data_IF_566767849319
#
_entry.id   IF_566767849319
#
_cell.length_a   1.000
_cell.length_b   1.000
_cell.length_c   1.000
_cell.angle_alpha   90.00
_cell.angle_beta   90.00
_cell.angle_gamma   90.00
#
_symmetry.space_group_name_H-M   'P 1'
#
loop_
_entity.id
_entity.type
_entity.pdbx_description
1 polymer ?
#
# COMPACT_ATOMS: atom_id res chain seq x y z
N UNK A 1 28.96 0.16 42.37
CA UNK A 1 28.76 0.37 40.39
C UNK A 1 28.14 -0.41 39.80
N UNK A 2 27.02 0.53 38.92
CA UNK A 2 25.52 0.18 38.94
C UNK A 2 26.87 -0.59 37.29
N UNK A 3 26.23 -1.96 37.48
CA UNK A 3 26.29 -2.78 35.92
C UNK A 3 25.80 -2.03 34.91
N UNK A 4 26.48 -1.45 33.69
CA UNK A 4 25.61 -0.82 32.45
C UNK A 4 25.19 -2.33 32.43
N UNK A 5 23.69 -2.28 31.62
CA UNK A 5 23.34 -3.17 30.80
C UNK A 5 24.06 -4.02 29.57
N UNK A 6 24.05 -4.69 29.47
CA UNK A 6 25.26 -5.16 28.22
C UNK A 6 24.10 -4.49 27.28
N UNK A 7 24.55 -3.82 26.59
CA UNK A 7 24.24 -2.77 24.76
C UNK A 7 23.77 -3.77 23.94
N UNK A 8 22.14 -3.91 24.35
CA UNK A 8 21.55 -5.05 22.99
C UNK A 8 21.94 -4.33 21.85
N UNK A 9 22.34 -5.24 20.44
CA UNK A 9 22.56 -4.86 19.45
C UNK A 9 21.47 -3.40 19.07
N UNK A 10 21.56 -2.65 18.32
CA UNK A 10 20.41 -1.75 17.62
C UNK A 10 19.89 -2.65 16.53
N UNK A 11 18.53 -2.65 16.45
CA UNK A 11 18.08 -3.80 15.32
C UNK A 11 18.46 -2.99 14.13
N UNK A 12 18.84 -3.58 12.76
CA UNK A 12 19.07 -3.76 11.37
C UNK A 12 17.57 -2.99 10.92
N UNK A 13 18.12 -2.16 9.80
CA UNK A 13 16.23 -1.93 9.15
C UNK A 13 15.87 -3.26 8.83
N UNK A 14 16.81 -3.86 8.03
CA UNK A 14 16.08 -5.29 7.17
C UNK A 14 15.47 -6.02 8.70
N UNK A 15 15.99 -6.46 10.15
CA UNK A 15 15.10 -7.14 10.77
C UNK A 15 14.11 -6.43 11.12
N UNK A 16 13.93 -5.05 11.56
CA UNK A 16 12.45 -4.22 11.80
C UNK A 16 11.94 -4.29 10.57
N UNK A 17 11.66 -4.53 9.02
CA UNK A 17 11.16 -4.27 8.07
C UNK A 17 10.39 -5.83 7.91
N UNK A 18 11.70 -6.70 8.36
CA UNK A 18 11.16 -8.29 8.06
C UNK A 18 10.41 -8.88 9.04
N UNK A 19 10.37 -8.27 10.21
CA UNK A 19 9.80 -8.28 11.69
C UNK A 19 7.88 -7.55 11.50
N UNK A 20 8.26 -6.64 10.74
CA UNK A 20 6.66 -6.19 10.68
C UNK A 20 5.90 -6.59 9.76
N UNK A 21 6.94 -7.11 8.45
CA UNK A 21 5.94 -7.98 7.23
C UNK A 21 5.66 -9.17 8.29
N UNK A 22 6.33 -9.80 8.87
CA UNK A 22 5.47 -11.21 9.21
C UNK A 22 4.44 -10.67 10.18
N UNK A 23 4.55 -10.42 11.39
CA UNK A 23 3.82 -9.31 12.31
C UNK A 23 2.60 -8.81 12.42
N UNK A 24 2.23 -8.23 11.09
CA UNK A 24 1.42 -7.50 10.05
C UNK A 24 0.65 -8.53 8.97
N UNK A 25 0.92 -9.45 8.62
CA UNK A 25 0.47 -9.83 7.64
C UNK A 25 -1.18 -10.72 8.16
N UNK A 26 -1.69 -9.99 6.92
CA UNK A 26 -2.79 -10.62 7.13
C UNK A 26 -3.45 -12.05 7.32
N UNK A 27 -4.54 -12.16 7.77
CA UNK A 27 -4.51 -14.08 7.74
C UNK A 27 -4.89 -14.37 6.05
N UNK A 28 -4.52 -15.23 5.71
CA UNK A 28 -4.51 -15.49 4.41
C UNK A 28 -6.10 -15.24 4.26
N UNK A 29 -7.20 -16.31 5.07
CA UNK A 29 -8.60 -15.99 4.19
C UNK A 29 -9.00 -14.87 4.26
N UNK A 30 -8.97 -14.11 4.82
CA UNK A 30 -9.19 -12.69 5.47
C UNK A 30 -10.39 -12.26 4.50
N UNK A 31 -9.30 -11.72 3.74
CA UNK A 31 -9.45 -10.98 2.05
C UNK A 31 -10.52 -12.07 1.52
N UNK A 32 -11.81 -12.03 1.67
CA UNK A 32 -13.19 -12.61 0.79
C UNK A 32 -13.41 -12.50 -0.34
N UNK A 33 -13.25 -10.56 -1.04
CA UNK A 33 -13.13 -10.70 -2.09
C UNK A 33 -12.41 -11.26 -3.05
N UNK A 34 -11.08 -11.22 -3.04
CA UNK A 34 -9.84 -11.87 -3.59
C UNK A 34 -9.97 -13.35 -3.57
N UNK A 35 -10.49 -13.66 -2.58
CA UNK A 35 -10.94 -15.47 -2.72
C UNK A 35 -11.95 -15.91 -3.71
N UNK A 36 -12.47 -14.78 -3.71
CA UNK A 36 -14.08 -15.02 -5.04
C UNK A 36 -13.87 -15.13 -6.06
N UNK A 37 -12.58 -13.74 -6.30
CA UNK A 37 -11.96 -13.52 -7.86
C UNK A 37 -10.77 -14.62 -8.14
N UNK A 38 -10.15 -15.22 -6.88
CA UNK A 38 -9.22 -16.08 -7.57
C UNK A 38 -10.02 -17.78 -8.13
N UNK A 39 -11.55 -17.83 -7.17
CA UNK A 39 -12.25 -18.96 -7.65
C UNK A 39 -13.15 -18.65 -9.02
N UNK A 40 -13.03 -17.63 -9.57
CA UNK A 40 -14.21 -17.21 -10.74
C UNK A 40 -15.49 -16.84 -10.48
N UNK A 41 -15.80 -16.40 -8.80
CA UNK A 41 -17.02 -16.38 -8.22
C UNK A 41 -17.42 -15.17 -8.25
N UNK A 42 -16.36 -14.06 -7.96
CA UNK A 42 -16.86 -12.93 -7.55
C UNK A 42 -17.76 -12.05 -9.50
N UNK A 43 -18.58 -11.46 -9.28
CA UNK A 43 -19.53 -11.01 -10.55
C UNK A 43 -18.26 -10.50 -10.93
N UNK A 44 -17.73 -9.29 -12.28
CA UNK A 44 -17.33 -8.78 -13.29
C UNK A 44 -17.27 -7.52 -12.80
N UNK A 45 -18.49 -6.66 -12.16
CA UNK A 45 -18.99 -5.39 -12.08
C UNK A 45 -17.74 -5.09 -10.58
N UNK A 46 -17.24 -5.78 -9.89
CA UNK A 46 -16.26 -5.66 -9.06
C UNK A 46 -14.70 -4.91 -9.47
N UNK A 47 -14.33 -5.32 -10.78
CA UNK A 47 -13.39 -4.99 -11.40
C UNK A 47 -13.78 -3.35 -11.82
N UNK A 48 -14.83 -3.07 -12.32
CA UNK A 48 -15.42 -1.44 -12.25
C UNK A 48 -15.49 -1.07 -11.50
N UNK A 49 -15.66 -1.42 -10.11
CA UNK A 49 -15.89 -0.34 -8.70
C UNK A 49 -14.55 -0.42 -8.43
N UNK A 50 -13.98 -1.23 -8.28
CA UNK A 50 -12.11 -1.25 -8.01
C UNK A 50 -11.99 -0.21 -8.53
N UNK A 51 -11.74 -0.23 -9.76
CA UNK A 51 -11.19 0.76 -10.81
C UNK A 51 -11.36 2.05 -10.37
N UNK A 52 -13.07 2.71 -9.97
CA UNK A 52 -13.03 3.69 -9.47
C UNK A 52 -12.97 4.53 -8.03
N UNK A 53 -12.84 3.15 -7.61
CA UNK A 53 -12.24 3.44 -5.91
C UNK A 53 -10.77 3.46 -5.97
N UNK A 54 -9.78 2.66 -6.86
CA UNK A 54 -8.26 3.06 -6.47
C UNK A 54 -8.34 4.57 -7.23
N UNK A 55 -8.74 4.80 -8.11
CA UNK A 55 -8.70 6.48 -8.70
C UNK A 55 -8.44 7.29 -7.58
N UNK A 56 -9.30 7.33 -6.56
CA UNK A 56 -9.54 8.02 -5.58
C UNK A 56 -8.72 7.80 -4.41
N UNK A 57 -7.80 6.27 -4.17
CA UNK A 57 -6.86 6.14 -3.52
C UNK A 57 -5.58 6.77 -3.61
N UNK A 58 -5.57 6.43 -4.90
CA UNK A 58 -4.18 6.73 -5.37
C UNK A 58 -3.84 8.12 -5.83
N UNK A 59 -5.09 8.82 -5.97
CA UNK A 59 -4.82 10.44 -5.69
C UNK A 59 -4.40 10.76 -4.64
N UNK A 60 -5.27 10.79 -3.66
CA UNK A 60 -5.10 10.58 -1.89
C UNK A 60 -4.18 9.93 -1.51
N UNK A 61 -3.50 9.58 -1.88
CA UNK A 61 -1.66 8.77 -1.41
C UNK A 61 -0.71 9.26 -1.71
N UNK A 62 -0.67 9.39 -3.29
CA UNK A 62 -0.15 10.66 -3.87
C UNK A 62 0.17 11.76 -2.96
N UNK A 63 -0.62 12.86 -2.61
CA UNK A 63 -0.44 13.92 -1.66
C UNK A 63 -0.21 13.16 -0.50
N UNK A 64 -0.35 12.46 0.08
CA UNK A 64 -0.06 12.10 1.49
C UNK A 64 1.27 11.80 1.07
N UNK A 65 2.00 11.03 0.20
CA UNK A 65 3.84 10.83 -0.22
C UNK A 65 4.43 12.02 -0.74
N UNK A 66 3.38 13.27 -1.38
CA UNK A 66 4.35 14.11 -1.19
C UNK A 66 4.49 15.39 -0.39
N UNK A 67 3.51 14.92 0.97
CA UNK A 67 3.75 15.60 2.10
C UNK A 67 4.74 15.18 2.81
N UNK A 68 4.62 13.62 3.39
CA UNK A 68 5.45 13.25 3.81
C UNK A 68 7.74 13.35 3.43
N UNK A 69 7.41 13.28 1.75
CA UNK A 69 8.79 13.71 1.45
C UNK A 69 9.14 15.03 1.99
N UNK A 70 8.23 16.32 1.69
CA UNK A 70 8.19 17.38 2.51
C UNK A 70 8.38 17.57 3.46
N UNK A 71 7.58 16.83 4.58
CA UNK A 71 8.22 16.80 6.06
C UNK A 71 9.22 16.19 6.22
N UNK A 72 9.95 14.96 5.68
CA UNK A 72 11.20 14.95 5.67
C UNK A 72 12.36 15.16 4.66
N UNK A 73 12.65 16.51 4.47
CA UNK A 73 13.09 17.24 3.73
C UNK A 73 14.48 16.90 4.38
N UNK A 74 14.22 17.38 5.82
CA UNK A 74 15.91 17.04 6.82
C UNK A 74 16.38 16.00 6.79
N UNK A 75 16.09 14.83 6.53
CA UNK A 75 15.92 13.21 6.66
C UNK A 75 16.08 12.50 5.00
N UNK A 76 16.87 12.93 4.22
CA UNK A 76 16.95 12.32 2.82
C UNK A 76 17.03 11.13 2.64
N UNK A 77 17.21 9.84 3.43
CA UNK A 77 16.77 9.01 3.13
C UNK A 77 15.40 8.73 2.79
N UNK A 78 14.70 9.51 3.58
CA UNK A 78 13.40 9.53 3.57
C UNK A 78 12.33 9.70 3.36
N UNK A 79 12.54 10.98 2.89
CA UNK A 79 12.46 12.17 1.67
C UNK A 79 12.47 10.82 0.47
N UNK A 80 13.50 10.57 -0.11
CA UNK A 80 13.47 9.81 -1.53
C UNK A 80 12.48 8.80 -0.92
N UNK A 81 12.62 8.40 -0.28
CA UNK A 81 11.49 6.62 -0.10
C UNK A 81 9.84 6.95 -0.39
N UNK A 82 9.43 8.66 0.26
CA UNK A 82 8.48 9.00 0.01
C UNK A 82 8.01 9.63 -1.60
N UNK A 83 9.37 10.25 -2.16
CA UNK A 83 9.20 10.81 -3.13
C UNK A 83 9.14 9.77 -4.65
N UNK A 84 9.71 8.59 -3.96
CA UNK A 84 9.93 7.32 -4.80
C UNK A 84 7.76 6.68 -5.46
N UNK A 85 7.57 6.56 -3.90
CA UNK A 85 6.19 6.27 -3.75
C UNK A 85 5.30 6.84 -4.31
N UNK A 86 5.49 8.43 -4.38
CA UNK A 86 4.38 9.51 -4.65
C UNK A 86 4.95 9.49 -6.28
N UNK A 87 5.97 8.92 -7.20
CA UNK A 87 6.44 8.55 -8.62
C UNK A 87 5.63 7.47 -8.70
N UNK A 88 5.64 6.56 -8.02
CA UNK A 88 4.59 5.13 -8.11
C UNK A 88 3.30 5.42 -8.09
N UNK A 89 2.43 6.28 -7.02
CA UNK A 89 0.95 6.22 -7.80
C UNK A 89 0.68 6.92 -9.03
N UNK A 90 1.62 7.69 -9.56
CA UNK A 90 1.67 8.47 -10.51
C UNK A 90 1.80 7.29 -11.39
N UNK A 91 2.58 6.33 -11.56
CA UNK A 91 2.38 5.38 -12.67
C UNK A 91 1.21 4.00 -12.31
N UNK A 92 0.81 4.02 -11.52
CA UNK A 92 -0.67 3.59 -11.06
C UNK A 92 -1.80 3.62 -11.53
N UNK A 93 -1.92 5.31 -11.66
CA UNK A 93 -2.96 5.92 -12.24
C UNK A 93 -3.28 5.43 -14.00
N UNK A 94 -2.09 5.54 -14.03
CA UNK A 94 -2.00 5.05 -15.77
C UNK A 94 -2.63 3.96 -15.85
N UNK A 95 -1.19 2.91 -15.58
CA UNK A 95 -1.78 1.29 -15.67
C UNK A 95 -3.18 1.05 -15.03
N UNK A 96 -3.83 2.07 -14.29
CA UNK A 96 -5.14 1.53 -13.70
C UNK A 96 -6.44 2.05 -15.23
N UNK A 97 -5.72 2.94 -15.97
CA UNK A 97 -6.49 3.55 -17.37
C UNK A 97 -7.12 2.07 -18.35
N UNK A 98 -5.84 1.30 -18.27
CA UNK A 98 -6.38 0.15 -19.04
C UNK A 98 -7.89 -1.29 -18.60
N UNK A 99 -7.29 -0.60 -17.45
CA UNK A 99 -8.52 -1.47 -16.42
C UNK A 99 -10.11 -0.49 -16.82
N UNK A 100 -9.82 -0.05 -16.16
CA UNK A 100 -11.40 1.47 -16.21
C UNK A 100 -11.53 1.42 -18.31
N UNK A 101 -10.90 1.38 -18.97
CA UNK A 101 -11.18 1.25 -20.71
C UNK A 101 -11.94 -0.23 -20.74
N UNK A 102 -10.75 -1.14 -19.97
CA UNK A 102 -11.50 -3.17 -20.61
C UNK A 102 -13.06 -3.35 -18.94
N UNK A 103 -13.60 -1.89 -18.73
CA UNK A 103 -14.55 -2.01 -17.95
C UNK A 103 -15.89 -0.81 -18.25
N UNK A 104 -15.59 -0.45 -19.40
CA UNK A 104 -15.97 0.93 -20.38
C UNK A 104 -16.61 1.93 -19.33
N UNK A 105 -15.66 2.16 -18.80
CA UNK A 105 -15.94 3.38 -18.25
C UNK A 105 -15.25 4.79 -18.51
N UNK A 106 -16.14 5.80 -18.77
CA UNK A 106 -16.08 6.92 -19.41
C UNK A 106 -15.39 8.02 -18.29
N UNK A 107 -14.37 8.93 -18.44
CA UNK A 107 -13.80 9.81 -17.89
C UNK A 107 -14.94 10.85 -16.65
N UNK A 108 -16.08 10.58 -17.47
CA UNK A 108 -17.49 11.59 -16.77
C UNK A 108 -17.87 10.25 -15.58
N UNK A 109 -17.79 9.23 -15.92
CA UNK A 109 -18.28 8.01 -14.69
C UNK A 109 -16.95 8.23 -13.69
N UNK A 110 -15.87 8.22 -14.18
CA UNK A 110 -14.36 8.55 -12.94
C UNK A 110 -14.64 9.54 -12.43
N UNK A 111 -15.16 10.82 -13.26
CA UNK A 111 -15.26 12.06 -12.39
C UNK A 111 -16.29 12.36 -11.56
N UNK A 112 -17.49 11.90 -12.04
CA UNK A 112 -18.57 12.21 -10.92
C UNK A 112 -18.92 10.82 -10.00
N UNK A 113 -18.05 9.78 -9.95
CA UNK A 113 -18.02 8.67 -8.76
C UNK A 113 -17.98 9.04 -8.04
N UNK A 114 -19.09 8.49 -6.56
CA UNK A 114 -19.32 9.06 -5.27
C UNK A 114 -18.49 7.72 -4.75
N UNK A 115 -17.15 8.24 -3.75
CA UNK A 115 -16.65 6.86 -3.28
C UNK A 115 -17.17 6.24 -2.08
N UNK A 116 -17.35 5.12 -1.55
CA UNK A 116 -18.03 4.26 -0.71
C UNK A 116 -17.22 4.87 0.14
N UNK A 117 -17.64 4.74 1.78
CA UNK A 117 -17.16 5.05 2.73
C UNK A 117 -15.86 4.27 3.32
N UNK A 118 -16.26 2.93 3.07
CA UNK A 118 -15.33 1.97 3.08
C UNK A 118 -13.63 1.29 2.64
N UNK A 119 -13.81 2.26 1.30
CA UNK A 119 -13.07 2.36 0.68
C UNK A 119 -12.16 3.38 1.16
N UNK A 120 -12.68 4.31 1.62
CA UNK A 120 -12.05 5.62 1.39
C UNK A 120 -11.16 5.35 3.38
N UNK A 121 -11.75 4.42 4.12
CA UNK A 121 -10.82 4.75 5.21
C UNK A 121 -9.58 4.41 5.19
N UNK A 122 -8.88 3.48 4.43
CA UNK A 122 -7.72 3.78 4.01
C UNK A 122 -6.88 4.96 3.73
N UNK A 123 -7.09 5.39 2.74
CA UNK A 123 -6.58 6.82 2.25
C UNK A 123 -6.51 7.75 3.49
N UNK A 124 -7.74 8.00 3.85
CA UNK A 124 -7.79 9.00 5.06
C UNK A 124 -7.15 8.49 6.00
N UNK A 125 -6.97 7.54 6.54
CA UNK A 125 -5.81 7.06 7.68
C UNK A 125 -4.63 7.10 6.98
N UNK A 126 -4.34 7.28 5.51
CA UNK A 126 -2.86 7.26 5.03
C UNK A 126 -2.37 9.01 5.22
N UNK A 127 -3.41 9.90 4.73
CA UNK A 127 -3.32 11.34 4.99
C UNK A 127 -3.14 11.82 6.50
N UNK A 128 -3.59 10.94 7.39
CA UNK A 128 -3.80 11.25 8.92
C UNK A 128 -1.84 10.83 9.57
N UNK A 129 -1.70 9.88 8.53
CA UNK A 129 -0.42 9.57 9.10
C UNK A 129 1.01 10.44 8.29
N UNK A 130 -0.11 10.95 7.24
CA UNK A 130 1.44 11.98 6.45
C UNK A 130 1.06 13.04 7.72
N UNK A 131 0.16 14.04 7.87
CA UNK A 131 -0.14 14.87 8.97
C UNK A 131 0.35 14.73 10.10
N UNK A 132 0.51 13.92 10.96
CA UNK A 132 0.83 13.54 12.41
C UNK A 132 1.67 12.51 12.95
N UNK A 133 2.31 10.90 11.66
CA UNK A 133 3.20 10.72 12.12
C UNK A 133 4.31 10.93 11.95
N UNK A 134 5.48 10.03 12.85
CA UNK A 134 6.49 10.38 11.96
C UNK A 134 7.09 9.26 10.76
N UNK A 135 7.91 10.14 9.81
CA UNK A 135 8.02 9.87 8.65
C UNK A 135 8.63 8.42 8.70
N UNK A 136 9.51 8.06 9.33
CA UNK A 136 10.44 6.69 9.49
C UNK A 136 9.60 5.77 10.20
N UNK A 137 8.21 5.95 10.96
CA UNK A 137 7.60 4.96 11.37
C UNK A 137 6.38 4.90 10.80
N UNK A 138 6.25 5.77 9.60
CA UNK A 138 5.37 5.52 8.30
C UNK A 138 5.63 4.90 7.46
N UNK A 139 7.19 4.99 7.07
CA UNK A 139 7.55 4.21 6.34
C UNK A 139 8.08 3.08 6.54
N UNK A 140 7.93 2.40 7.48
CA UNK A 140 7.96 0.85 8.41
C UNK A 140 6.45 -0.05 7.59
N UNK A 141 5.67 1.33 8.47
CA UNK A 141 4.17 0.75 8.43
C UNK A 141 3.60 0.32 6.85
N UNK A 142 3.95 1.15 5.57
CA UNK A 142 3.30 1.63 4.75
C UNK A 142 4.35 -0.19 3.92
N UNK A 143 5.65 -0.20 4.36
CA UNK A 143 6.28 -1.19 3.85
C UNK A 143 5.68 -2.85 4.18
N UNK A 144 5.23 -3.03 5.70
CA UNK A 144 5.03 -4.05 5.45
C UNK A 144 3.26 -4.29 5.30
N UNK A 145 2.75 -3.16 4.86
CA UNK A 145 1.22 -3.28 4.41
C UNK A 145 1.36 -3.46 2.56
N UNK A 146 2.56 -2.88 1.86
CA UNK A 146 2.68 -3.16 0.41
C UNK A 146 3.39 -4.85 0.27
N UNK A 147 3.69 -5.59 1.12
CA UNK A 147 3.44 -7.19 0.75
C UNK A 147 1.98 -7.98 0.65
N UNK A 148 1.08 -7.67 1.75
CA UNK A 148 -0.16 -7.99 1.59
C UNK A 148 -0.67 -7.51 0.02
N UNK A 149 -0.71 -6.12 0.36
CA UNK A 149 -0.93 -5.83 -1.61
C UNK A 149 -0.39 -6.52 -2.51
N UNK A 150 0.76 -6.54 -2.47
CA UNK A 150 1.25 -6.96 -3.55
C UNK A 150 1.08 -8.64 -4.43
N UNK A 151 0.62 -9.51 -3.11
CA UNK A 151 0.30 -10.57 -2.76
C UNK A 151 -1.08 -10.86 -3.67
N UNK A 152 -2.30 -10.04 -3.20
CA UNK A 152 -3.43 -10.19 -3.52
C UNK A 152 -3.36 -9.09 -5.08
N UNK A 153 -2.76 -8.18 -5.08
CA UNK A 153 -2.21 -8.27 -6.95
C UNK A 153 -2.22 -9.08 -7.55
N UNK A 154 -1.14 -9.61 -7.19
CA UNK A 154 -1.30 -11.09 -7.51
C UNK A 154 -1.80 -12.39 -8.50
N UNK A 155 -2.46 -12.61 -7.18
CA UNK A 155 -3.68 -13.89 -7.62
C UNK A 155 -4.94 -12.82 -8.22
N UNK A 156 -5.13 -11.37 -8.20
CA UNK A 156 -6.18 -11.26 -9.04
C UNK A 156 -5.55 -10.82 -10.27
N UNK A 157 -4.43 -10.20 -10.82
CA UNK A 157 -3.61 -10.75 -11.94
C UNK A 157 -3.61 -12.00 -12.66
N UNK A 158 -3.88 -12.74 -12.20
CA UNK A 158 -3.27 -14.40 -12.38
C UNK A 158 -5.47 -14.88 -12.89
N UNK A 159 -6.34 -14.40 -12.00
CA UNK A 159 -7.52 -14.74 -11.85
C UNK A 159 -8.32 -13.99 -12.94
N UNK A 160 -7.69 -12.78 -13.64
CA UNK A 160 -8.16 -11.93 -14.68
C UNK A 160 -7.91 -12.86 -15.85
N UNK A 161 -6.56 -13.37 -16.37
CA UNK A 161 -6.44 -13.97 -17.22
C UNK A 161 -7.60 -15.27 -17.39
N UNK A 162 -7.18 -15.84 -16.17
CA UNK A 162 -8.14 -17.32 -16.02
C UNK A 162 -9.34 -17.59 -16.11
N UNK A 163 -10.42 -16.41 -15.57
CA UNK A 163 -11.33 -16.51 -15.11
C UNK A 163 -12.39 -15.48 -15.54
N UNK A 164 -11.90 -14.48 -15.89
CA UNK A 164 -12.87 -13.17 -16.52
C UNK A 164 -12.22 -12.82 -18.05
N UNK A 165 -11.05 -13.42 -18.85
CA UNK A 165 -10.80 -13.01 -20.15
C UNK A 165 -10.81 -11.36 -20.48
N UNK A 166 -9.93 -10.94 -19.14
CA UNK A 166 -9.43 -9.87 -19.76
C UNK A 166 -8.00 -9.55 -20.47
N UNK A 167 -8.01 -8.64 -21.41
CA UNK A 167 -7.25 -8.12 -21.85
C UNK A 167 -5.96 -8.06 -21.26
N UNK A 168 -4.49 -7.97 -21.45
CA UNK A 168 -3.10 -7.94 -20.81
C UNK A 168 -3.25 -6.17 -20.21
N UNK A 169 -3.64 -4.94 -20.86
CA UNK A 169 -3.66 -4.26 -20.37
C UNK A 169 -4.68 -3.52 -19.66
N UNK A 170 -5.74 -4.56 -19.53
CA UNK A 170 -6.71 -4.57 -17.90
C UNK A 170 -5.72 -4.99 -17.18
N UNK A 171 -4.94 -5.78 -16.93
CA UNK A 171 -4.26 -6.55 -15.68
C UNK A 171 -3.03 -5.58 -15.25
N UNK A 172 -2.31 -4.16 -16.14
CA UNK A 172 -1.49 -3.73 -15.78
C UNK A 172 -1.23 -3.14 -14.01
N UNK A 173 -2.08 -2.57 -13.97
CA UNK A 173 -2.33 -2.02 -12.62
C UNK A 173 -1.65 -3.24 -11.73
N UNK A 174 -2.32 -4.70 -11.34
CA UNK A 174 -2.35 -5.56 -10.81
C UNK A 174 -1.08 -6.15 -11.05
N UNK A 175 0.05 -6.36 -12.03
CA UNK A 175 0.66 -6.83 -12.07
C UNK A 175 2.04 -5.78 -12.01
N UNK A 176 1.84 -4.39 -11.82
CA UNK A 176 3.04 -3.52 -11.27
C UNK A 176 2.86 -3.73 -10.25
N UNK A 177 2.06 -3.75 -8.93
CA UNK A 177 1.76 -4.13 -7.62
C UNK A 177 1.96 -5.83 -6.96
N UNK A 178 1.98 -6.66 -8.30
CA UNK A 178 2.56 -7.85 -8.05
C UNK A 178 4.23 -8.32 -8.41
N UNK A 179 4.79 -7.21 -8.56
CA UNK A 179 6.06 -7.30 -9.92
C UNK A 179 6.60 -6.96 -8.13
N UNK A 180 8.60 -7.70 -8.51
CA UNK A 180 9.56 -7.62 -7.43
C UNK A 180 9.87 -5.45 -7.36
N UNK A 181 9.83 -5.15 -6.34
CA UNK A 181 9.98 -3.84 -6.56
C UNK A 181 11.74 -3.68 -5.69
N UNK A 182 13.04 -4.10 -6.48
CA UNK A 182 13.63 -4.06 -5.44
C UNK A 182 14.56 -2.37 -5.70
N UNK A 183 14.06 -1.08 -6.10
CA UNK A 183 14.78 -0.05 -5.84
C UNK A 183 13.76 0.68 -4.85
N UNK A 184 12.25 -0.09 -4.21
CA UNK A 184 11.49 0.68 -3.04
C UNK A 184 11.94 -0.28 -1.83
N UNK A 185 12.32 -1.44 -2.29
CA UNK A 185 12.74 -2.31 -0.96
C UNK A 185 14.22 -1.56 -0.22
N UNK A 186 14.94 -1.03 -1.21
CA UNK A 186 16.48 -0.67 -1.28
C UNK A 186 15.80 0.85 -0.80
N UNK A 187 15.18 1.51 -0.95
CA UNK A 187 14.82 3.39 -0.78
C UNK A 187 14.02 2.74 1.14
N UNK A 188 13.37 1.87 1.33
CA UNK A 188 13.06 1.64 2.78
C UNK A 188 13.61 0.84 3.62
N UNK A 189 14.85 0.42 2.97
CA UNK A 189 15.43 0.04 4.13
C UNK A 189 16.59 0.95 4.26
N UNK A 190 17.21 1.91 3.32
CA UNK A 190 17.76 3.22 3.40
C UNK A 190 16.98 4.54 4.70
N UNK A 191 15.68 4.28 4.19
CA UNK A 191 14.68 5.23 5.34
C UNK A 191 14.79 4.47 6.77
N UNK A 192 14.69 3.66 6.86
CA UNK A 192 14.33 2.85 8.54
C UNK A 192 15.80 3.11 8.65
N UNK A 193 16.75 2.47 8.00
CA UNK A 193 17.84 2.55 9.09
C UNK A 193 18.52 3.63 9.47
N UNK A 194 18.34 4.62 8.55
CA UNK A 194 18.26 6.47 9.01
C UNK A 194 17.22 6.70 9.79
N UNK A 195 16.22 6.41 10.42
CA UNK A 195 15.14 6.53 11.38
C UNK A 195 16.05 5.94 12.31
N UNK A 196 16.09 4.59 12.29
CA UNK A 196 16.87 3.76 13.37
C UNK A 196 18.07 4.66 14.35
N UNK A 197 19.04 5.17 13.45
CA UNK A 197 20.27 5.81 13.41
C UNK A 197 19.94 7.08 14.12
N UNK A 198 19.49 7.44 13.81
CA UNK A 198 18.70 8.93 14.22
C UNK A 198 17.93 9.07 15.42
N UNK A 199 17.52 8.03 16.10
CA UNK A 199 16.05 7.55 17.16
C UNK A 199 15.10 8.13 17.04
N UNK A 200 14.93 8.34 15.84
CA UNK A 200 13.57 8.74 15.01
C UNK A 200 12.27 7.56 14.91
N UNK A 201 12.71 6.47 14.62
CA UNK A 201 11.73 5.54 14.57
C UNK A 201 12.37 4.72 15.49
N UNK A 202 10.86 4.35 15.65
CA UNK A 202 10.00 3.51 17.61
C UNK A 202 9.30 2.49 16.27
N UNK A 203 9.39 1.10 16.10
CA UNK A 203 9.48 0.00 15.51
C UNK A 203 7.71 -0.57 16.30
N UNK A 204 7.45 -0.28 17.47
CA UNK A 204 6.31 -0.59 18.29
C UNK A 204 5.28 0.94 17.88
N UNK A 205 5.35 1.43 17.59
CA UNK A 205 4.46 2.92 17.19
C UNK A 205 3.91 2.68 15.51
N UNK A 206 5.13 1.84 14.65
CA UNK A 206 5.12 1.62 12.91
C UNK A 206 4.38 0.37 13.20
N UNK A 207 4.19 -0.44 14.41
CA UNK A 207 3.20 -1.95 14.39
C UNK A 207 2.05 -1.47 14.41
N UNK A 208 2.11 -0.06 15.50
CA UNK A 208 0.54 0.52 15.53
C UNK A 208 -0.37 0.87 14.39
N UNK A 209 0.58 1.22 13.70
CA UNK A 209 0.06 1.95 12.06
C UNK A 209 -0.25 0.89 11.50
N UNK A 210 0.63 0.26 10.90
CA UNK A 210 0.57 -0.61 10.25
C UNK A 210 -0.42 -2.08 10.41
N UNK A 211 -1.52 -2.07 11.52
CA UNK A 211 -2.03 -2.89 12.05
C UNK A 211 -3.48 -2.20 11.51
N UNK A 212 -3.89 -0.88 11.67
CA UNK A 212 -4.76 -0.50 11.15
C UNK A 212 -4.85 0.10 9.75
N UNK A 213 -3.31 0.14 8.98
CA UNK A 213 -3.24 0.09 7.55
C UNK A 213 -3.96 -1.22 6.93
N UNK A 214 -3.38 -2.29 7.47
CA UNK A 214 -3.93 -3.91 7.07
C UNK A 214 -5.75 -4.08 7.15
N UNK A 215 -5.88 -3.34 8.47
CA UNK A 215 -7.58 -3.34 8.70
C UNK A 215 -8.06 -2.63 7.56
N UNK A 216 -7.76 -1.65 7.20
CA UNK A 216 -8.36 -0.23 6.61
C UNK A 216 -8.07 -1.03 5.31
N UNK A 217 -7.05 -1.70 4.33
CA UNK A 217 -6.72 -2.32 3.18
C UNK A 217 -7.94 -3.71 3.14
N UNK A 218 -8.57 -4.42 4.21
CA UNK A 218 -9.35 -5.37 4.51
C UNK A 218 -10.74 -5.02 4.10
N UNK A 219 -11.22 -3.56 4.82
CA UNK A 219 -12.60 -3.24 5.11
C UNK A 219 -12.45 -2.92 3.52
N UNK A 220 -11.30 -2.09 2.35
CA UNK A 220 -11.61 -1.54 0.94
C UNK A 220 -11.80 -2.41 0.15
N UNK A 221 -11.22 -4.06 0.41
CA UNK A 221 -11.55 -5.06 -0.23
C UNK A 221 -13.15 -5.52 -0.05
N UNK A 222 -13.41 -5.60 1.24
CA UNK A 222 -14.89 -5.96 1.39
C UNK A 222 -15.83 -4.91 0.90
N UNK A 223 -15.44 -4.00 1.13
CA UNK A 223 -16.72 -2.65 0.73
C UNK A 223 -16.47 -2.50 -1.17
N UNK A 224 -15.70 -2.82 -1.85
CA UNK A 224 -15.85 -3.10 -3.39
C UNK A 224 -16.73 -4.34 -3.71
N UNK A 225 -16.76 -5.44 -2.79
CA UNK A 225 -17.51 -6.39 -3.06
C UNK A 225 -19.11 -6.32 -2.35
N UNK A 226 -19.19 -4.95 -1.62
CA UNK A 226 -20.81 -4.59 -1.49
C UNK A 226 -21.57 -4.25 -2.85
#
# INVERSE_FOLDING_TARGET
MARTAPDTPRPTAAVVLDDAVRALAPDAAANRLVAQIEAGAAPRSVFATFALEQHQVIAADRLSFQHLARRADGDPPVADFFDLLAQGETRALKELAGLADACELTERQIADYQPRPGCQAYPSYAARLALGGEPADVAIALTANFAAWGAYCATVAAAMRDHYGFPEAARGFFALFAEPAPAVEEKAREAVQHGLDTGQAQPATAHRYGRLLQAYELMFWHSVAE
#
